data_IF_488507253189
#
_entry.id   IF_488507253189
#
_cell.length_a   1.000
_cell.length_b   1.000
_cell.length_c   1.000
_cell.angle_alpha   90.00
_cell.angle_beta   90.00
_cell.angle_gamma   90.00
#
_symmetry.space_group_name_H-M   'P 1'
#
loop_
_entity.id
_entity.type
_entity.pdbx_description
1 polymer ?
#
# COMPACT_ATOMS: atom_id res chain seq x y z
N UNK A 1 -33.30 35.11 23.02
CA UNK A 1 -32.41 35.33 21.65
C UNK A 1 -31.00 34.56 21.42
N UNK A 2 -31.25 33.16 20.63
CA UNK A 2 -30.16 32.06 20.25
C UNK A 2 -29.28 33.08 19.55
N UNK A 3 -28.19 32.69 19.37
CA UNK A 3 -26.39 32.63 18.76
C UNK A 3 -25.49 32.59 19.98
N UNK A 4 -25.36 31.10 19.50
CA UNK A 4 -24.78 30.25 18.53
C UNK A 4 -22.99 30.85 18.76
N UNK A 5 -22.34 30.26 19.12
CA UNK A 5 -20.61 30.35 19.21
C UNK A 5 -20.22 29.16 20.07
N UNK A 6 -20.69 28.32 20.11
CA UNK A 6 -20.26 26.74 20.92
C UNK A 6 -19.00 26.58 20.04
N UNK A 7 -17.90 26.61 19.80
CA UNK A 7 -17.34 25.51 19.40
C UNK A 7 -17.47 24.27 19.23
N UNK A 8 -17.69 23.52 17.67
CA UNK A 8 -18.11 22.40 18.24
C UNK A 8 -16.99 21.55 18.43
N UNK A 9 -17.75 20.42 19.04
CA UNK A 9 -16.85 19.69 19.84
C UNK A 9 -15.73 18.42 19.00
N UNK A 10 -14.34 18.10 19.03
CA UNK A 10 -13.94 17.51 18.97
C UNK A 10 -14.43 16.59 18.42
N UNK A 11 -15.30 16.39 17.05
CA UNK A 11 -15.71 15.14 16.53
C UNK A 11 -14.36 14.10 16.23
N UNK A 12 -14.00 13.43 17.28
CA UNK A 12 -13.32 11.85 16.76
C UNK A 12 -14.26 11.46 15.83
N UNK A 13 -12.92 11.34 14.85
CA UNK A 13 -13.51 11.04 13.66
C UNK A 13 -14.77 9.96 13.86
N UNK A 14 -15.65 9.60 13.52
CA UNK A 14 -16.75 8.60 14.09
C UNK A 14 -16.02 7.74 12.98
N UNK A 15 -15.87 7.58 11.71
CA UNK A 15 -15.96 7.02 10.13
C UNK A 15 -14.42 7.73 9.69
N UNK A 16 -13.78 6.78 8.73
CA UNK A 16 -12.78 7.51 7.72
C UNK A 16 -13.26 6.42 6.60
N UNK A 17 -13.49 7.26 5.28
CA UNK A 17 -13.76 6.36 4.18
C UNK A 17 -12.17 5.76 3.55
N UNK A 18 -12.15 4.24 3.28
CA UNK A 18 -11.19 3.62 3.14
C UNK A 18 -11.41 2.65 1.49
N UNK A 19 -10.93 3.57 0.47
CA UNK A 19 -10.96 3.16 -0.66
C UNK A 19 -10.08 1.82 -1.31
N UNK A 20 -10.61 0.87 -1.80
CA UNK A 20 -9.78 -0.35 -2.20
C UNK A 20 -10.03 -0.71 -3.37
N UNK A 21 -9.42 -1.32 -3.84
CA UNK A 21 -9.71 -2.32 -4.88
C UNK A 21 -8.19 -2.88 -6.21
N UNK A 22 -8.46 -3.36 -6.62
CA UNK A 22 -7.33 -3.69 -7.76
C UNK A 22 -6.21 -2.62 -8.02
N UNK A 23 -4.94 -2.67 -8.31
CA UNK A 23 -4.15 -1.84 -9.17
C UNK A 23 -4.80 -1.37 -11.30
N UNK A 24 -4.95 -0.34 -11.47
CA UNK A 24 -5.80 -0.18 -12.62
C UNK A 24 -6.88 0.49 -12.42
N UNK A 25 -7.87 -0.39 -11.37
CA UNK A 25 -9.31 -0.02 -11.59
C UNK A 25 -9.96 1.60 -11.64
N UNK A 26 -9.05 2.52 -10.59
CA UNK A 26 -9.39 3.83 -10.59
C UNK A 26 -9.45 4.35 -9.80
N UNK A 27 -9.02 3.86 -8.06
CA UNK A 27 -8.96 4.41 -6.88
C UNK A 27 -8.64 5.57 -6.47
N UNK A 28 -7.48 6.21 -7.61
CA UNK A 28 -6.93 7.65 -7.06
C UNK A 28 -8.09 8.88 -7.63
N UNK A 29 -8.60 8.39 -8.52
CA UNK A 29 -10.19 9.41 -9.75
C UNK A 29 -11.07 8.99 -8.23
N UNK A 30 -11.72 8.48 -7.67
CA UNK A 30 -12.25 8.47 -6.96
C UNK A 30 -12.07 8.99 -5.60
N UNK A 31 -11.45 8.58 -4.98
CA UNK A 31 -10.61 9.42 -3.52
C UNK A 31 -9.99 10.84 -4.47
N UNK A 32 -9.73 11.40 -5.15
CA UNK A 32 -9.44 12.86 -5.52
C UNK A 32 -10.91 13.46 -5.56
N UNK A 33 -12.06 12.61 -6.28
CA UNK A 33 -13.42 13.15 -6.33
C UNK A 33 -14.11 13.44 -4.85
N UNK A 34 -13.98 11.73 -4.08
CA UNK A 34 -14.42 12.30 -2.93
C UNK A 34 -13.83 13.39 -1.94
N UNK A 35 -12.38 13.42 -2.40
CA UNK A 35 -12.16 14.76 -1.34
C UNK A 35 -12.48 15.76 -2.00
N UNK A 36 -12.67 16.24 -2.92
CA UNK A 36 -13.56 17.48 -3.27
C UNK A 36 -14.55 17.86 -2.29
N UNK A 37 -15.49 16.53 -2.84
CA UNK A 37 -16.77 16.66 -2.51
C UNK A 37 -16.81 16.55 -0.72
N UNK A 38 -16.03 15.55 0.05
CA UNK A 38 -16.26 15.81 1.51
C UNK A 38 -15.23 17.29 2.32
N UNK A 39 -14.66 17.82 1.10
CA UNK A 39 -13.64 18.81 1.70
C UNK A 39 -12.40 18.35 2.47
N UNK A 40 -11.68 16.81 2.12
CA UNK A 40 -11.15 15.72 2.72
C UNK A 40 -9.74 16.08 2.21
N UNK A 41 -8.51 15.03 2.37
CA UNK A 41 -7.31 15.14 2.29
C UNK A 41 -6.88 13.59 2.08
N UNK A 42 -6.24 12.82 1.11
CA UNK A 42 -6.19 11.60 0.94
C UNK A 42 -4.71 11.02 1.68
N UNK A 43 -4.89 10.11 2.25
CA UNK A 43 -3.71 9.54 2.98
C UNK A 43 -3.76 8.43 2.07
N UNK A 44 -2.26 7.99 1.33
CA UNK A 44 -2.06 7.42 0.66
C UNK A 44 -1.47 5.76 1.41
N UNK A 45 -1.88 4.70 0.76
CA UNK A 45 -1.98 2.96 1.46
C UNK A 45 -1.02 2.40 0.38
N UNK A 46 0.02 3.10 -0.15
CA UNK A 46 0.85 2.06 -1.12
C UNK A 46 2.28 2.24 -0.79
N UNK A 47 3.12 1.10 -0.97
CA UNK A 47 4.16 0.81 -0.13
C UNK A 47 5.10 1.36 -1.46
N UNK A 48 4.91 1.75 -2.41
CA UNK A 48 6.02 2.57 -3.55
C UNK A 48 5.82 4.13 -3.91
N UNK A 49 4.82 4.64 -3.35
CA UNK A 49 4.26 5.97 -3.78
C UNK A 49 4.97 6.49 -2.24
N UNK A 50 5.53 5.96 -1.46
CA UNK A 50 6.01 6.91 -0.40
C UNK A 50 7.67 7.57 -0.99
N UNK A 51 8.28 6.97 -2.00
CA UNK A 51 9.63 6.99 -2.21
C UNK A 51 9.63 8.39 -3.37
N UNK A 52 10.72 9.44 -2.87
CA UNK A 52 11.13 10.19 -3.48
C UNK A 52 11.71 10.16 -5.13
N UNK A 53 11.11 11.06 -6.45
CA UNK A 53 11.89 10.81 -7.46
C UNK A 53 11.16 9.85 -8.54
N UNK A 54 10.21 8.73 -7.99
CA UNK A 54 9.66 7.90 -8.14
C UNK A 54 8.20 7.96 -8.89
N UNK A 55 7.70 8.76 -9.67
CA UNK A 55 6.65 8.90 -10.16
C UNK A 55 5.60 8.01 -11.21
N UNK A 56 6.77 7.54 -12.45
CA UNK A 56 6.10 6.75 -13.30
C UNK A 56 5.05 5.61 -13.13
N UNK A 57 6.42 4.67 -12.48
CA UNK A 57 6.00 3.01 -12.58
C UNK A 57 4.89 3.13 -10.93
N UNK A 58 4.62 3.57 -10.14
CA UNK A 58 4.53 4.02 -8.90
C UNK A 58 3.06 4.62 -9.09
N UNK A 59 2.68 5.23 -10.36
CA UNK A 59 1.32 6.45 -10.64
C UNK A 59 1.08 6.78 -9.33
N UNK A 60 1.91 8.11 -9.17
CA UNK A 60 1.77 8.83 -7.91
C UNK A 60 0.87 9.53 -8.78
N UNK A 61 -0.08 10.35 -7.85
CA UNK A 61 -1.46 11.58 -8.04
C UNK A 61 -0.82 12.48 -8.82
N UNK A 62 -1.19 12.97 -10.16
CA UNK A 62 -0.57 14.06 -10.82
C UNK A 62 -0.58 15.31 -10.83
N UNK A 63 0.48 16.24 -10.74
CA UNK A 63 0.81 17.67 -10.34
C UNK A 63 -0.85 18.27 -10.05
N UNK A 64 -1.53 18.27 -11.39
CA UNK A 64 -3.30 19.13 -11.37
C UNK A 64 -3.89 18.20 -9.84
N UNK A 65 -3.93 17.13 -9.73
CA UNK A 65 -4.46 16.45 -8.34
C UNK A 65 -3.99 17.24 -7.28
N UNK A 66 -2.62 17.03 -7.07
CA UNK A 66 -1.85 17.40 -5.76
C UNK A 66 -2.30 18.95 -5.69
N UNK A 67 -2.22 19.93 -6.43
CA UNK A 67 -2.67 21.29 -6.51
C UNK A 67 -4.13 21.51 -6.07
N UNK A 68 -5.21 20.60 -5.64
CA UNK A 68 -6.38 21.15 -5.40
C UNK A 68 -6.64 19.94 -4.05
N UNK A 69 -6.28 18.93 -3.55
CA UNK A 69 -6.32 17.72 -2.89
C UNK A 69 -4.87 17.84 -2.31
N UNK A 70 -4.65 18.33 -1.03
CA UNK A 70 -3.36 17.39 -0.47
C UNK A 70 -3.55 15.87 -0.01
N UNK A 71 -2.37 15.28 -0.53
CA UNK A 71 -1.86 14.12 -0.46
C UNK A 71 -0.59 13.42 0.85
N UNK A 72 -0.95 12.60 1.53
CA UNK A 72 -0.10 12.00 2.27
C UNK A 72 0.76 10.88 2.55
N UNK A 73 1.84 10.62 2.94
CA UNK A 73 2.31 9.58 3.19
C UNK A 73 2.72 8.79 1.56
N UNK A 74 3.29 10.63 1.06
CA UNK A 74 3.57 9.98 -0.45
C UNK A 74 4.98 10.75 -1.08
N UNK A 75 6.14 10.53 -1.44
CA UNK A 75 6.97 11.25 -1.88
C UNK A 75 8.27 12.24 -1.01
N UNK A 76 8.69 11.76 0.38
CA UNK A 76 9.12 11.69 1.54
C UNK A 76 10.28 10.45 1.94
N UNK A 77 10.45 9.28 1.26
CA UNK A 77 11.60 8.10 1.37
C UNK A 77 12.84 8.47 0.42
N UNK A 78 13.76 8.32 1.06
CA UNK A 78 14.91 8.31 0.04
C UNK A 78 15.00 6.94 -1.06
N UNK A 79 14.74 6.65 -1.83
CA UNK A 79 14.70 5.58 -2.90
C UNK A 79 15.66 4.81 -2.29
N UNK A 80 17.10 4.84 -1.67
CA UNK A 80 18.11 4.01 -1.65
C UNK A 80 17.72 3.69 -0.04
N UNK A 81 16.89 3.96 0.46
CA UNK A 81 16.19 3.67 1.94
C UNK A 81 15.32 2.42 1.67
N UNK A 82 15.12 2.19 3.31
CA UNK A 82 13.83 1.07 3.35
C UNK A 82 12.90 1.70 4.13
N UNK A 83 11.41 0.97 3.32
CA UNK A 83 10.27 1.87 4.38
C UNK A 83 9.67 0.72 4.44
N UNK A 84 8.57 0.67 5.67
CA UNK A 84 7.95 -0.70 5.93
C UNK A 84 7.05 -0.41 6.66
N UNK A 85 5.76 -1.32 6.66
CA UNK A 85 4.82 -1.09 7.40
C UNK A 85 4.41 -0.26 8.73
N UNK A 86 5.40 -0.86 10.10
CA UNK A 86 5.23 0.16 11.26
C UNK A 86 5.31 1.82 10.57
N UNK A 87 6.42 1.93 10.11
CA UNK A 87 6.83 3.92 9.68
C UNK A 87 5.45 3.97 8.72
N UNK A 88 4.97 3.16 7.99
CA UNK A 88 3.75 3.53 7.39
C UNK A 88 2.77 3.78 8.33
N UNK A 89 2.34 2.83 9.81
CA UNK A 89 1.02 2.57 10.44
C UNK A 89 1.13 4.06 10.80
N UNK A 90 2.19 4.31 11.55
CA UNK A 90 2.44 5.97 12.73
C UNK A 90 2.39 7.02 11.41
N UNK A 91 3.07 7.10 10.59
CA UNK A 91 3.22 8.32 9.40
C UNK A 91 1.53 8.31 9.22
N UNK A 92 0.93 7.47 8.74
CA UNK A 92 -0.50 7.62 7.97
C UNK A 92 -1.21 7.71 9.46
N UNK A 93 -1.10 7.59 10.66
CA UNK A 93 -2.16 7.97 12.19
C UNK A 93 -2.01 9.21 12.45
N UNK A 94 -0.31 9.93 11.64
CA UNK A 94 -0.41 11.01 12.66
C UNK A 94 -1.04 12.37 11.72
N UNK A 95 -0.77 12.05 10.33
CA UNK A 95 -1.41 12.93 9.54
C UNK A 95 -3.29 12.96 9.27
N UNK A 96 -3.44 11.25 9.32
CA UNK A 96 -4.83 11.06 10.10
C UNK A 96 -5.59 12.38 10.99
N UNK A 97 -4.76 12.33 12.25
CA UNK A 97 -4.79 13.22 13.25
C UNK A 97 -4.65 14.59 12.99
N UNK A 98 -4.25 15.07 11.88
CA UNK A 98 -3.68 16.22 11.38
C UNK A 98 -4.93 16.89 10.45
N UNK A 99 -4.84 16.11 9.89
CA UNK A 99 -6.53 15.92 8.75
C UNK A 99 -7.53 16.27 9.54
N UNK A 100 -7.84 15.52 11.01
CA UNK A 100 -9.44 15.73 11.90
C UNK A 100 -9.32 16.79 12.02
N UNK A 101 -7.62 17.48 13.10
CA UNK A 101 -7.41 18.29 14.40
C UNK A 101 -7.92 19.92 12.79
N UNK A 102 -7.44 19.72 11.80
CA UNK A 102 -7.94 21.06 10.85
C UNK A 102 -9.62 20.89 10.60
N UNK A 103 -10.37 20.44 10.94
CA UNK A 103 -11.51 19.96 10.38
C UNK A 103 -12.02 19.45 9.30
N UNK A 104 -11.10 18.37 8.58
CA UNK A 104 -10.93 18.01 7.51
C UNK A 104 -11.03 16.71 7.20
N UNK A 105 -11.42 15.87 6.11
CA UNK A 105 -12.02 14.31 6.39
C UNK A 105 -10.57 13.65 6.01
N UNK A 106 -10.18 13.13 6.26
CA UNK A 106 -9.26 12.12 5.78
C UNK A 106 -9.84 10.95 5.32
N UNK A 107 -9.22 10.55 4.59
CA UNK A 107 -9.69 9.90 3.00
C UNK A 107 -8.64 8.74 3.08
N UNK A 108 -8.54 7.75 2.95
CA UNK A 108 -7.47 6.66 2.85
C UNK A 108 -7.70 5.55 1.68
N UNK A 109 -6.42 5.77 0.79
CA UNK A 109 -6.42 5.20 -0.71
C UNK A 109 -5.14 4.54 -0.58
N UNK A 110 -5.74 3.05 -0.77
CA UNK A 110 -4.61 1.55 -0.52
C UNK A 110 -4.68 0.88 -1.77
N UNK A 111 -3.82 0.60 -2.34
CA UNK A 111 -3.47 -0.45 -2.71
C UNK A 111 -2.40 -1.67 -2.27
N UNK A 112 -1.53 -1.50 -0.71
CA UNK A 112 -0.59 -2.25 -0.44
C UNK A 112 -2.11 -2.71 0.70
N UNK A 113 -2.37 -3.99 0.27
CA UNK A 113 -3.63 -5.01 1.17
C UNK A 113 -3.25 -4.80 2.92
N UNK A 114 -1.82 -4.90 2.97
CA UNK A 114 -1.25 -4.97 4.15
C UNK A 114 -1.40 -3.71 5.02
N UNK A 115 -0.91 -2.89 4.43
CA UNK A 115 -1.04 -1.50 5.09
C UNK A 115 -2.23 -0.83 5.46
N UNK A 116 -3.53 -0.90 4.39
CA UNK A 116 -4.61 -0.90 4.74
C UNK A 116 -5.20 -1.76 6.32
N UNK A 117 -4.79 -3.06 5.98
CA UNK A 117 -5.53 -3.69 7.11
C UNK A 117 -4.45 -3.64 8.61
N UNK A 118 -3.24 -3.08 8.56
CA UNK A 118 -2.54 -2.85 9.67
C UNK A 118 -2.56 -1.20 10.34
N UNK A 119 -3.14 -0.49 8.99
CA UNK A 119 -4.16 0.64 9.72
C UNK A 119 -5.20 0.88 10.22
N UNK A 120 -5.95 -0.33 9.87
CA UNK A 120 -7.51 -0.09 10.35
C UNK A 120 -7.89 -1.24 11.46
N UNK A 121 -7.14 -1.98 11.39
CA UNK A 121 -7.39 -3.38 12.53
C UNK A 121 -6.17 -2.96 13.44
N UNK A 122 -5.68 -2.35 13.35
CA UNK A 122 -4.59 -1.64 14.74
C UNK A 122 -3.42 -2.93 14.94
N UNK A 123 -2.70 -3.35 13.70
CA UNK A 123 -1.76 -4.45 13.81
C UNK A 123 -0.75 -4.19 15.13
N UNK A 124 -0.44 -4.51 15.61
CA UNK A 124 1.01 -5.27 16.51
C UNK A 124 2.03 -5.62 15.47
N UNK A 125 2.85 -4.18 15.09
CA UNK A 125 4.12 -4.59 13.71
C UNK A 125 4.99 -4.93 14.88
N UNK A 126 4.84 -5.25 15.91
CA UNK A 126 5.88 -5.69 17.20
C UNK A 126 7.14 -4.59 17.33
N UNK A 127 7.82 -3.96 16.48
CA UNK A 127 8.73 -2.59 16.78
C UNK A 127 10.29 -3.28 16.78
N UNK A 128 10.39 -4.64 16.30
CA UNK A 128 11.71 -5.37 16.59
C UNK A 128 12.27 -4.83 14.94
N UNK A 129 13.24 -3.90 15.69
CA UNK A 129 14.44 -3.83 14.39
C UNK A 129 14.29 -5.49 13.71
N UNK A 130 14.82 -5.68 11.70
CA UNK A 130 15.08 -6.43 11.45
C UNK A 130 16.83 -6.55 11.76
N UNK A 131 17.50 -7.67 12.25
CA UNK A 131 18.65 -8.11 12.34
C UNK A 131 19.46 -8.50 10.98
N UNK A 132 19.86 -7.49 10.69
CA UNK A 132 20.89 -7.83 9.45
C UNK A 132 22.02 -9.24 9.15
N UNK A 133 22.80 -9.01 10.06
CA UNK A 133 23.52 -10.32 10.59
C UNK A 133 22.77 -11.81 10.62
N UNK A 134 22.22 -11.68 11.38
CA UNK A 134 21.07 -13.02 11.27
C UNK A 134 20.15 -13.18 10.33
N UNK A 135 20.16 -12.39 9.52
CA UNK A 135 19.30 -12.37 8.35
C UNK A 135 20.43 -12.89 6.95
N UNK A 136 21.46 -12.13 6.92
CA UNK A 136 22.26 -12.69 6.05
C UNK A 136 22.80 -14.05 6.72
N UNK A 137 22.79 -14.69 7.52
CA UNK A 137 23.26 -15.98 7.97
C UNK A 137 21.97 -16.87 7.38
N UNK A 138 20.51 -16.58 7.83
CA UNK A 138 19.55 -17.56 7.60
C UNK A 138 19.23 -17.08 6.21
N UNK A 139 19.52 -16.57 5.26
CA UNK A 139 19.17 -16.44 3.88
C UNK A 139 20.36 -17.41 2.80
N UNK A 140 21.01 -17.93 3.50
CA UNK A 140 22.35 -19.34 3.51
C UNK A 140 21.32 -20.36 3.51
N UNK A 141 20.47 -20.65 4.08
CA UNK A 141 19.90 -21.84 4.44
C UNK A 141 18.45 -21.72 3.38
N UNK A 142 18.47 -23.34 3.47
CA UNK A 142 17.11 -23.81 2.70
C UNK A 142 15.58 -23.45 3.57
N UNK A 143 14.68 -24.10 2.39
CA UNK A 143 13.08 -23.36 3.68
C UNK A 143 13.37 -24.57 4.60
N UNK A 144 13.36 -25.82 4.30
CA UNK A 144 13.49 -26.57 5.17
C UNK A 144 14.27 -27.02 6.81
N UNK A 145 15.47 -26.00 6.44
CA UNK A 145 15.98 -25.80 7.77
C UNK A 145 15.70 -24.81 8.42
N UNK A 146 15.16 -23.80 7.75
CA UNK A 146 14.02 -23.07 8.42
C UNK A 146 13.33 -22.80 8.85
N UNK A 147 12.37 -23.75 8.37
CA UNK A 147 11.45 -24.58 9.01
C UNK A 147 11.38 -25.44 10.17
N UNK A 148 12.30 -26.10 10.09
CA UNK A 148 12.89 -26.99 11.25
C UNK A 148 13.09 -25.81 12.71
N UNK A 149 13.88 -24.50 12.34
CA UNK A 149 14.75 -23.71 13.57
C UNK A 149 13.42 -22.96 14.09
N UNK A 150 12.28 -22.56 12.91
CA UNK A 150 11.53 -21.92 13.34
C UNK A 150 10.46 -22.43 14.39
N UNK A 151 9.99 -24.22 13.73
CA UNK A 151 9.03 -25.06 14.75
C UNK A 151 9.61 -25.73 16.02
N UNK A 152 11.08 -25.14 15.76
CA UNK A 152 11.40 -25.66 17.24
C UNK A 152 11.79 -24.80 18.57
N UNK A 153 11.59 -23.50 17.63
CA UNK A 153 11.67 -22.09 18.71
C UNK A 153 9.78 -21.84 19.19
N UNK A 154 8.67 -22.24 18.12
CA UNK A 154 7.31 -21.81 18.74
C UNK A 154 6.79 -23.19 17.22
N UNK A 155 5.78 -23.97 18.09
CA UNK A 155 4.85 -24.91 17.46
C UNK A 155 4.11 -24.82 16.37
N UNK A 156 3.64 -23.68 16.52
CA UNK A 156 2.26 -22.80 16.42
C UNK A 156 2.75 -21.44 15.79
N UNK A 157 3.31 -20.88 14.97
CA UNK A 157 4.05 -19.57 14.67
C UNK A 157 3.04 -18.76 14.08
N UNK A 158 2.30 -20.00 13.43
CA UNK A 158 0.85 -19.21 12.74
C UNK A 158 1.42 -18.07 11.29
N UNK A 159 2.37 -18.51 10.57
CA UNK A 159 2.99 -17.96 9.36
C UNK A 159 3.51 -18.90 8.52
N UNK A 160 3.04 -18.55 7.65
CA UNK A 160 3.37 -19.53 5.80
C UNK A 160 4.44 -19.93 6.19
N UNK A 161 4.95 -21.09 6.22
CA UNK A 161 6.12 -21.99 6.67
C UNK A 161 7.13 -22.24 4.61
N UNK A 162 5.95 -21.87 4.10
CA UNK A 162 6.74 -21.87 2.87
C UNK A 162 7.17 -20.53 2.14
N UNK A 163 7.23 -19.75 3.12
CA UNK A 163 7.71 -18.16 2.54
C UNK A 163 9.05 -17.85 3.63
N UNK A 164 10.01 -17.84 3.05
CA UNK A 164 11.73 -17.69 3.46
C UNK A 164 11.58 -16.11 4.44
N UNK A 165 11.20 -15.53 3.16
CA UNK A 165 10.73 -13.93 4.16
C UNK A 165 9.78 -14.00 5.44
N UNK A 166 9.10 -15.10 5.71
CA UNK A 166 8.18 -14.96 6.60
C UNK A 166 8.28 -15.55 7.88
N UNK A 167 9.68 -16.54 7.08
CA UNK A 167 10.22 -17.45 8.06
C UNK A 167 11.12 -16.97 8.95
N UNK A 168 12.30 -16.01 8.27
CA UNK A 168 13.50 -15.61 8.47
C UNK A 168 12.60 -14.34 9.56
N UNK A 169 11.80 -13.65 9.32
CA UNK A 169 11.27 -12.25 10.02
C UNK A 169 10.72 -13.20 11.21
N UNK A 170 9.90 -14.35 11.30
CA UNK A 170 9.18 -15.12 12.68
C UNK A 170 10.62 -15.50 13.41
N UNK A 171 11.68 -16.08 13.04
CA UNK A 171 12.59 -16.49 13.56
C UNK A 171 13.42 -14.90 14.60
N UNK A 172 13.90 -13.97 13.69
CA UNK A 172 14.22 -12.77 14.02
C UNK A 172 13.26 -11.93 15.41
N UNK A 173 12.15 -12.21 15.23
CA UNK A 173 10.93 -12.19 16.40
C UNK A 173 11.63 -12.19 17.41
N UNK A 174 11.47 -14.24 17.26
CA UNK A 174 10.91 -15.04 18.48
C UNK A 174 12.92 -15.02 19.10
N UNK A 175 14.03 -14.36 18.62
CA UNK A 175 15.09 -14.43 19.32
C UNK A 175 15.39 -13.12 20.27
N UNK A 176 14.64 -11.98 19.62
CA UNK A 176 14.42 -10.65 20.09
C UNK A 176 13.70 -10.44 21.47
N UNK A 177 12.49 -11.23 21.28
CA UNK A 177 11.26 -11.49 22.08
C UNK A 177 10.80 -12.51 23.00
N UNK A 178 11.45 -13.71 22.88
CA UNK A 178 10.66 -15.50 23.10
C UNK A 178 9.49 -15.64 22.28
N UNK A 179 9.33 -17.01 22.38
CA UNK A 179 8.35 -17.35 22.26
C UNK A 179 7.02 -17.29 23.05
N UNK A 180 5.64 -17.41 22.76
CA UNK A 180 5.25 -17.44 21.01
C UNK A 180 5.10 -16.78 20.33
N UNK A 181 4.89 -16.53 19.04
CA UNK A 181 4.94 -15.15 18.01
C UNK A 181 3.47 -14.41 17.98
N UNK A 182 2.27 -15.44 18.60
CA UNK A 182 1.12 -14.96 18.70
C UNK A 182 1.07 -13.74 19.94
N UNK A 183 1.50 -14.29 21.30
CA UNK A 183 1.93 -12.89 22.01
C UNK A 183 1.67 -11.71 21.50
N UNK A 184 2.80 -11.50 20.78
CA UNK A 184 3.36 -10.29 20.09
C UNK A 184 2.77 -9.86 18.98
N UNK A 185 1.69 -10.25 18.38
CA UNK A 185 0.95 -10.09 17.21
C UNK A 185 -0.77 -9.77 17.88
N UNK A 186 -0.58 -8.84 18.54
CA UNK A 186 -2.06 -8.00 18.95
C UNK A 186 -2.53 -7.21 17.81
N UNK A 187 -4.28 -6.91 18.02
CA UNK A 187 -4.79 -5.89 17.18
C UNK A 187 -5.48 -5.10 18.24
N UNK A 188 -5.15 -3.63 17.80
CA UNK A 188 -5.67 -2.49 18.74
C UNK A 188 -6.52 -1.57 17.54
N UNK A 189 -7.53 -1.93 17.29
CA UNK A 189 -8.09 -0.65 16.18
C UNK A 189 -7.97 0.54 16.67
N UNK A 190 -7.94 1.64 15.82
CA UNK A 190 -7.95 2.67 15.88
C UNK A 190 -8.90 3.00 16.73
N UNK A 191 -9.56 4.82 17.46
CA UNK A 191 -10.40 5.15 17.73
C UNK A 191 -11.77 5.79 16.31
N UNK A 192 -11.17 5.02 15.35
CA UNK A 192 -12.42 5.64 14.38
C UNK A 192 -12.64 4.70 13.55
N UNK A 193 -13.94 4.14 13.08
CA UNK A 193 -14.51 3.31 12.24
C UNK A 193 -13.89 3.33 10.35
N UNK A 194 -12.97 2.36 9.64
CA UNK A 194 -13.32 2.29 8.35
C UNK A 194 -14.20 1.60 7.58
N UNK A 195 -14.51 2.69 7.04
CA UNK A 195 -15.51 2.73 6.14
C UNK A 195 -14.59 1.95 4.67
N UNK A 196 -14.65 0.42 4.48
CA UNK A 196 -14.50 -0.04 4.00
C UNK A 196 -15.22 0.16 2.19
N UNK A 197 -14.66 0.49 0.83
CA UNK A 197 -15.01 0.87 -0.32
C UNK A 197 -14.61 0.35 -1.36
N UNK A 198 -15.11 -1.10 -1.82
CA UNK A 198 -14.30 -1.54 -2.75
C UNK A 198 -14.58 -1.20 -3.57
N UNK A 199 -13.76 -0.95 -4.94
CA UNK A 199 -13.92 -1.20 -6.34
C UNK A 199 -13.68 -1.90 -7.04
N UNK A 200 -14.68 -2.24 -7.71
CA UNK A 200 -14.35 -3.57 -8.29
C UNK A 200 -15.26 -3.39 -10.46
N UNK A 201 -14.52 -4.00 -11.17
CA UNK A 201 -14.67 -4.25 -12.43
C UNK A 201 -15.00 -5.85 -13.34
N UNK A 202 -15.33 -5.89 -14.53
CA UNK A 202 -15.33 -7.18 -15.07
C UNK A 202 -13.74 -7.28 -15.09
N UNK A 203 -13.06 -8.61 -14.84
CA UNK A 203 -11.73 -8.56 -15.09
C UNK A 203 -10.84 -8.30 -16.47
N UNK A 204 -11.57 -8.50 -17.58
CA UNK A 204 -11.06 -7.92 -18.97
C UNK A 204 -11.09 -6.41 -19.11
N UNK A 205 -12.19 -5.64 -18.13
CA UNK A 205 -11.57 -4.05 -18.11
C UNK A 205 -10.77 -4.08 -17.62
N UNK A 206 -10.14 -4.36 -16.10
CA UNK A 206 -9.09 -4.28 -15.49
C UNK A 206 -7.86 -4.77 -16.21
N UNK A 207 -7.77 -5.84 -16.95
CA UNK A 207 -6.60 -5.97 -17.47
C UNK A 207 -6.09 -5.18 -18.66
N UNK A 208 -7.15 -4.39 -19.66
CA UNK A 208 -7.30 -3.39 -20.47
C UNK A 208 -6.37 -2.47 -19.97
N UNK A 209 -7.37 -1.77 -18.86
CA UNK A 209 -6.44 -0.70 -18.06
C UNK A 209 -4.49 -1.22 -17.83
N UNK A 210 -4.71 -1.87 -17.50
CA UNK A 210 -3.68 -2.59 -16.65
C UNK A 210 -2.76 -2.32 -18.50
N UNK A 211 -2.80 -2.76 -19.15
CA UNK A 211 -2.07 -2.65 -20.78
C UNK A 211 -1.69 -1.33 -20.79
N UNK A 212 -2.96 -0.38 -21.39
CA UNK A 212 -3.15 0.51 -21.79
C UNK A 212 -1.89 1.50 -20.94
N UNK A 213 -1.89 1.29 -19.47
CA UNK A 213 -1.03 1.79 -18.35
C UNK A 213 0.15 1.58 -18.47
N UNK A 214 0.57 0.52 -19.00
CA UNK A 214 1.86 -0.15 -19.27
C UNK A 214 2.53 0.19 -20.18
N UNK A 215 1.92 0.98 -21.62
CA UNK A 215 2.30 1.32 -22.76
C UNK A 215 2.54 2.81 -21.89
N UNK A 216 1.15 3.16 -21.59
CA UNK A 216 1.83 5.12 -21.26
C UNK A 216 3.02 4.68 -20.41
N UNK A 217 3.37 4.55 -19.16
CA UNK A 217 4.31 4.30 -18.26
C UNK A 217 5.43 4.50 -19.12
N UNK A 218 5.76 3.50 -20.46
CA UNK A 218 6.66 3.28 -21.05
C UNK A 218 7.54 4.49 -21.89
N UNK A 219 5.86 5.34 -22.38
CA UNK A 219 5.99 6.39 -23.49
C UNK A 219 6.29 7.37 -22.25
N UNK A 220 5.78 7.60 -21.26
CA UNK A 220 6.27 8.83 -20.16
C UNK A 220 7.31 8.53 -20.00
N UNK A 221 8.73 7.71 -20.54
CA UNK A 221 10.00 7.90 -20.21
C UNK A 221 10.32 7.21 -18.65
N UNK A 222 9.44 5.94 -18.96
CA UNK A 222 9.69 5.38 -17.42
C UNK A 222 11.59 4.59 -16.95
N UNK A 223 12.07 4.20 -18.30
CA UNK A 223 12.91 4.26 -18.37
C UNK A 223 14.51 4.97 -18.19
N UNK A 224 14.37 6.10 -18.34
CA UNK A 224 14.49 6.89 -18.36
C UNK A 224 14.67 7.93 -16.78
N UNK A 225 13.65 7.81 -16.64
CA UNK A 225 13.28 7.48 -14.82
C UNK A 225 14.07 6.73 -13.51
N UNK A 226 13.71 5.33 -14.40
CA UNK A 226 14.46 4.06 -13.73
C UNK A 226 16.14 4.30 -14.12
N UNK A 227 16.92 4.97 -14.91
CA UNK A 227 18.09 5.04 -15.31
C UNK A 227 18.58 6.01 -14.51
N UNK A 228 17.71 7.29 -14.31
CA UNK A 228 18.63 8.42 -13.31
C UNK A 228 18.59 7.95 -11.63
N UNK A 229 17.41 6.78 -11.52
CA UNK A 229 17.52 6.08 -10.18
C UNK A 229 18.66 5.46 -10.00
N UNK A 230 18.98 4.84 -10.96
CA UNK A 230 20.26 3.75 -10.26
C UNK A 230 21.30 5.23 -11.12
N UNK A 231 21.66 5.48 -11.64
CA UNK A 231 22.71 6.47 -11.54
C UNK A 231 23.31 7.64 -10.54
N UNK A 232 21.65 7.68 -9.67
CA UNK A 232 21.86 8.60 -8.12
C UNK A 232 22.02 7.55 -7.59
N UNK A 233 22.93 6.31 -7.49
CA UNK A 233 23.28 5.50 -6.79
C UNK A 233 21.77 4.64 -6.01
N UNK A 234 20.98 4.50 -6.04
CA UNK A 234 19.70 3.30 -6.10
C UNK A 234 20.12 2.64 -6.46
N UNK A 235 20.31 1.16 -5.07
CA UNK A 235 20.78 0.13 -5.22
C UNK A 235 19.54 -0.89 -6.58
N UNK A 236 20.03 -1.32 -7.28
CA UNK A 236 18.89 -2.24 -8.01
C UNK A 236 18.00 -3.00 -7.55
N UNK A 237 18.39 -3.52 -6.17
CA UNK A 237 17.43 -4.30 -5.32
C UNK A 237 16.73 -3.59 -4.38
N UNK A 238 17.14 -2.22 -4.84
CA UNK A 238 16.02 -1.70 -3.51
C UNK A 238 14.79 -1.84 -3.50
N UNK A 239 14.54 -2.13 -2.21
CA UNK A 239 12.61 -2.44 -2.04
C UNK A 239 12.04 -1.75 -3.30
N UNK A 240 12.05 -0.51 -3.61
CA UNK A 240 11.10 0.43 -4.51
C UNK A 240 10.86 0.07 -6.03
N UNK A 241 12.74 -0.39 -6.16
CA UNK A 241 12.84 -0.62 -7.78
C UNK A 241 12.68 -2.50 -8.03
N UNK A 242 12.53 -3.28 -7.14
CA UNK A 242 12.09 -4.41 -6.93
C UNK A 242 10.31 -4.20 -7.43
N UNK A 243 9.76 -3.40 -7.59
CA UNK A 243 8.50 -3.24 -7.48
C UNK A 243 8.38 -2.90 -8.82
N UNK A 244 6.73 -3.52 -9.15
CA UNK A 244 6.09 -3.87 -10.92
C UNK A 244 5.88 -2.58 -11.65
N UNK A 245 6.40 -2.49 -12.50
CA UNK A 245 7.10 -1.67 -13.85
C UNK A 245 8.72 -1.21 -13.72
N UNK A 246 9.31 -0.82 -12.04
CA UNK A 246 10.86 -0.73 -11.99
C UNK A 246 11.48 -2.05 -12.25
N UNK A 247 10.77 -3.17 -11.44
CA UNK A 247 11.95 -3.85 -11.55
C UNK A 247 11.84 -4.57 -13.75
N UNK A 248 10.58 -4.47 -14.43
CA UNK A 248 10.47 -4.86 -15.95
C UNK A 248 11.66 -3.80 -15.98
N UNK A 249 11.91 -2.75 -16.24
CA UNK A 249 12.35 -1.95 -16.73
C UNK A 249 13.68 -1.80 -16.12
N UNK A 250 14.52 -2.81 -15.05
CA UNK A 250 15.80 -2.95 -14.61
C UNK A 250 16.19 -4.24 -15.32
N UNK A 251 15.20 -4.89 -15.83
CA UNK A 251 15.48 -6.20 -16.52
C UNK A 251 15.63 -5.74 -17.89
N UNK A 252 14.76 -4.32 -18.59
CA UNK A 252 15.63 -4.25 -19.57
C UNK A 252 16.75 -3.60 -20.15
N UNK A 253 17.38 -2.57 -18.78
CA UNK A 253 18.41 -2.08 -19.13
C UNK A 253 19.39 -2.90 -18.54
N UNK A 254 19.41 -4.12 -18.34
CA UNK A 254 20.23 -5.12 -18.05
C UNK A 254 20.59 -5.87 -19.63
N UNK A 255 19.58 -6.28 -20.10
CA UNK A 255 19.37 -6.83 -21.67
C UNK A 255 18.43 -7.75 -21.40
N UNK A 256 17.52 -8.27 -20.69
CA UNK A 256 16.67 -9.53 -20.25
C UNK A 256 15.18 -9.35 -21.12
N UNK A 257 15.08 -8.07 -21.23
CA UNK A 257 13.98 -8.06 -21.63
C UNK A 257 13.57 -6.83 -22.89
N UNK A 258 13.19 -7.20 -23.79
CA UNK A 258 13.19 -6.10 -24.73
C UNK A 258 12.55 -5.13 -24.51
N UNK A 259 12.35 -3.75 -25.59
CA UNK A 259 11.32 -2.39 -25.43
C UNK A 259 10.24 -3.12 -25.50
N UNK A 260 9.85 -3.71 -27.02
CA UNK A 260 8.51 -4.10 -27.39
C UNK A 260 7.95 -4.83 -26.16
N UNK A 261 8.46 -6.17 -25.63
CA UNK A 261 8.10 -6.48 -25.01
C UNK A 261 7.92 -6.47 -23.52
N UNK A 262 8.47 -4.91 -23.28
CA UNK A 262 8.76 -4.20 -21.55
C UNK A 262 7.01 -3.96 -20.62
N UNK A 263 6.33 -3.64 -22.08
CA UNK A 263 4.45 -3.02 -21.42
C UNK A 263 3.99 -4.35 -21.23
N UNK A 264 4.74 -5.42 -21.48
CA UNK A 264 3.56 -6.51 -22.03
C UNK A 264 3.84 -7.43 -20.70
N UNK A 265 5.04 -7.45 -20.23
CA UNK A 265 5.68 -7.97 -19.12
C UNK A 265 5.26 -7.71 -17.90
N UNK A 266 5.02 -5.48 -18.12
CA UNK A 266 4.65 -5.25 -16.96
C UNK A 266 2.85 -5.46 -16.22
N UNK A 267 2.19 -5.01 -17.93
CA UNK A 267 1.31 -5.77 -17.92
C UNK A 267 0.57 -7.09 -16.94
N UNK A 268 1.41 -8.08 -17.22
CA UNK A 268 0.91 -9.45 -16.94
C UNK A 268 1.84 -9.64 -15.26
N UNK A 269 2.88 -8.83 -14.86
CA UNK A 269 2.89 -8.76 -13.44
C UNK A 269 1.59 -7.78 -12.51
N UNK A 270 1.44 -6.97 -13.63
CA UNK A 270 0.37 -6.25 -12.81
C UNK A 270 -1.22 -7.11 -12.68
N UNK A 271 -1.37 -7.28 -13.66
CA UNK A 271 -2.46 -8.82 -13.64
C UNK A 271 -2.37 -9.67 -12.70
N UNK A 272 -1.28 -10.05 -12.32
CA UNK A 272 -1.56 -10.83 -11.05
C UNK A 272 -1.42 -10.48 -9.29
N UNK A 273 -0.84 -9.19 -9.65
CA UNK A 273 -0.99 -8.70 -8.18
C UNK A 273 -2.54 -7.73 -8.33
N UNK A 274 -3.13 -7.22 -9.41
CA UNK A 274 -4.76 -7.21 -9.14
C UNK A 274 -5.95 -8.41 -8.82
N UNK A 275 -5.59 -9.10 -9.29
CA UNK A 275 -6.19 -10.72 -9.36
C UNK A 275 -5.64 -11.36 -7.31
N UNK A 276 -4.32 -11.33 -7.08
CA UNK A 276 -3.86 -11.11 -5.38
C UNK A 276 -4.73 -10.04 -4.24
N UNK A 277 -4.95 -8.98 -4.81
CA UNK A 277 -5.62 -7.75 -4.53
C UNK A 277 -7.14 -8.45 -4.35
N UNK A 278 -7.75 -8.55 -5.44
CA UNK A 278 -9.22 -8.66 -5.27
C UNK A 278 -9.34 -9.98 -4.34
N UNK A 279 -8.41 -10.88 -4.29
CA UNK A 279 -8.31 -12.52 -3.57
C UNK A 279 -7.96 -11.92 -2.27
N UNK A 280 -7.72 -10.72 -1.40
CA UNK A 280 -7.67 -10.55 -0.51
C UNK A 280 -8.86 -9.60 0.59
N UNK A 281 -9.56 -8.56 -0.81
CA UNK A 281 -10.58 -8.08 -0.35
C UNK A 281 -11.62 -8.50 -0.27
N UNK A 282 -12.12 -9.26 -1.20
CA UNK A 282 -13.40 -10.54 -1.30
C UNK A 282 -12.88 -11.33 -0.23
N UNK A 283 -12.38 -11.24 1.03
CA UNK A 283 -12.52 -12.33 1.86
C UNK A 283 -12.80 -11.59 3.20
N UNK A 284 -12.90 -10.50 2.83
CA UNK A 284 -13.45 -9.33 4.09
C UNK A 284 -14.73 -8.41 4.17
N UNK A 285 -15.96 -9.01 4.87
CA UNK A 285 -17.57 -8.82 4.43
C UNK A 285 -17.28 -7.51 4.96
N UNK A 286 -16.45 -6.92 5.76
CA UNK A 286 -16.60 -5.42 5.73
C UNK A 286 -15.77 -4.37 4.46
N UNK A 287 -16.20 -4.96 3.77
CA UNK A 287 -15.77 -4.07 2.38
C UNK A 287 -17.21 -4.19 1.48
N UNK A 288 -17.49 -3.05 1.34
CA UNK A 288 -18.65 -2.11 0.62
C UNK A 288 -18.28 -2.29 -0.96
N UNK A 289 -18.72 -3.30 -1.96
CA UNK A 289 -18.28 -2.97 -3.46
C UNK A 289 -19.12 -2.46 -4.14
N UNK A 290 -18.45 -1.37 -5.17
CA UNK A 290 -19.23 -0.76 -5.69
C UNK A 290 -18.58 -0.88 -7.27
N UNK A 291 -19.47 -0.92 -8.34
CA UNK A 291 -19.08 -0.86 -9.88
C UNK A 291 -17.96 0.24 -10.31
N UNK A 292 -16.72 0.19 -10.69
CA UNK A 292 -16.74 1.34 -11.87
C UNK A 292 -17.10 2.42 -12.58
N UNK A 293 -18.02 1.71 -12.89
CA UNK A 293 -19.12 2.68 -14.23
C UNK A 293 -20.81 1.65 -13.86
N UNK A 294 -21.34 2.71 -13.98
CA UNK A 294 -21.55 4.24 -14.15
C UNK A 294 -20.75 4.81 -12.53
N UNK A 295 -20.40 6.21 -13.00
CA UNK A 295 -19.76 6.52 -12.13
C UNK A 295 -20.30 6.23 -10.59
N UNK A 296 -18.91 5.58 -9.23
CA UNK A 296 -19.46 4.99 -7.92
C UNK A 296 -20.05 6.40 -7.34
N UNK A 297 -19.34 7.40 -7.58
CA UNK A 297 -19.22 8.40 -6.66
C UNK A 297 -20.60 8.91 -5.68
N UNK A 298 -21.72 8.81 -6.53
CA UNK A 298 -23.18 9.13 -6.16
C UNK A 298 -23.45 8.23 -4.92
N UNK A 299 -23.09 6.65 -5.10
CA UNK A 299 -23.43 5.69 -4.05
C UNK A 299 -22.70 5.85 -3.19
N UNK A 300 -21.05 5.58 -3.82
CA UNK A 300 -20.29 5.58 -1.87
C UNK A 300 -20.91 7.44 -1.02
N UNK A 301 -21.33 8.31 -1.57
CA UNK A 301 -21.65 9.65 -0.96
C UNK A 301 -22.70 8.91 -0.28
N UNK A 302 -23.69 8.50 -0.83
CA UNK A 302 -25.24 8.13 -0.09
C UNK A 302 -24.75 6.90 1.30
N UNK A 303 -23.82 5.81 0.82
CA UNK A 303 -23.22 4.85 1.56
C UNK A 303 -22.48 5.76 2.87
N UNK A 304 -21.68 6.88 2.75
CA UNK A 304 -20.88 7.63 3.99
C UNK A 304 -22.14 8.02 4.89
N UNK A 305 -23.53 8.52 3.95
CA UNK A 305 -24.12 9.02 5.16
C UNK A 305 -25.30 8.46 5.90
N UNK A 306 -25.19 6.81 5.48
CA UNK A 306 -25.76 5.70 6.46
C UNK A 306 -24.65 5.26 7.61
#
# INVERSE_FOLDING_TARGET
>A
MAGADAPLPPQLLTSIPVIVGPTGIGKSQVAFDLALKLNGEVVVADSRQVYERLDIATNKPAPEHRRRVRYHMIDFVDPATTFNAAQYVQGARAAIDDIAARGKQPIVEGGTMLYVDALCDGFSLTGIAPNPELRAELELLEIEDLRGRLLAMDSDPGVDLQNPVRVIRAIEILEAAGPPLRRLRTRTPPPWHARRIGLTAPLEVVDQRLEERSRQQVRRGLLDETRQALDSGVPSNAPVLTGIGYAEAVAYLRGDVTLDELPDAMAQSNRRYARRQLRWWRKDERVKWFEIEPDPLPGILRYLDE
#
